data_IF_599795883108
#
_entry.id   IF_599795883108
#
_cell.length_a   1.000
_cell.length_b   1.000
_cell.length_c   1.000
_cell.angle_alpha   90.00
_cell.angle_beta   90.00
_cell.angle_gamma   90.00
#
_symmetry.space_group_name_H-M   'P 1'
#
loop_
_entity.id
_entity.type
_entity.pdbx_description
1 polymer ?
#
# COMPACT_ATOMS: atom_id res chain seq x y z
N UNK A 1 1.74 -12.30 -5.77
CA UNK A 1 0.46 -13.50 -6.10
C UNK A 1 -0.49 -13.16 -7.06
N UNK A 2 -0.47 -13.67 -7.79
CA UNK A 2 -2.32 -13.08 -9.15
C UNK A 2 -3.31 -13.53 -8.50
N UNK A 3 -4.14 -12.84 -8.13
CA UNK A 3 -5.58 -12.93 -7.32
C UNK A 3 -5.66 -13.15 -6.01
N UNK A 4 -5.25 -13.33 -5.38
CA UNK A 4 -5.15 -13.13 -3.97
C UNK A 4 -5.18 -11.99 -3.05
N UNK A 5 -5.92 -11.54 -2.11
CA UNK A 5 -5.93 -10.44 -1.20
C UNK A 5 -5.19 -10.47 -0.32
N UNK A 6 -3.87 -9.80 -0.32
CA UNK A 6 -2.76 -10.23 0.90
C UNK A 6 -3.40 -10.11 2.36
N UNK A 7 -4.37 -9.23 2.35
CA UNK A 7 -4.75 -8.55 3.84
C UNK A 7 -5.89 -9.62 4.40
N UNK A 8 -6.45 -10.18 3.31
CA UNK A 8 -7.49 -11.37 4.21
C UNK A 8 -6.58 -12.42 4.28
N UNK A 9 -5.78 -12.70 3.62
CA UNK A 9 -4.66 -14.11 3.50
C UNK A 9 -4.10 -13.57 5.13
N UNK A 10 -3.33 -12.45 5.20
CA UNK A 10 -2.77 -11.84 6.32
C UNK A 10 -3.70 -12.16 7.35
N UNK A 11 -4.96 -11.54 7.84
CA UNK A 11 -6.05 -11.93 8.65
C UNK A 11 -6.37 -13.94 8.41
N UNK A 12 -6.72 -13.86 7.79
CA UNK A 12 -7.24 -15.74 7.79
C UNK A 12 -5.83 -16.13 8.31
N UNK A 13 -4.33 -15.90 8.40
CA UNK A 13 -3.28 -17.04 9.01
C UNK A 13 -3.62 -16.67 10.13
N UNK A 14 -3.29 -15.47 10.21
CA UNK A 14 -3.01 -14.92 12.09
C UNK A 14 -4.84 -15.60 12.63
N UNK A 15 -5.22 -15.37 12.16
CA UNK A 15 -6.74 -16.70 12.64
C UNK A 15 -5.87 -17.79 12.90
N UNK A 16 -5.85 -18.69 11.98
CA UNK A 16 -5.38 -19.87 12.06
C UNK A 16 -4.73 -20.25 12.78
N UNK A 17 -3.40 -19.54 13.06
CA UNK A 17 -2.24 -19.46 14.35
C UNK A 17 -2.63 -19.15 15.84
N UNK A 18 -3.65 -18.52 16.22
CA UNK A 18 -4.20 -18.08 16.86
C UNK A 18 -5.28 -19.06 17.78
N UNK A 19 -6.17 -19.56 16.98
CA UNK A 19 -6.87 -20.67 16.95
C UNK A 19 -6.09 -22.07 17.93
N UNK A 20 -4.69 -21.99 16.96
CA UNK A 20 -4.00 -23.48 17.38
C UNK A 20 -2.98 -22.97 18.90
N UNK A 21 -3.46 -21.52 19.71
CA UNK A 21 -2.06 -21.37 20.62
C UNK A 21 -1.25 -20.45 20.57
N UNK A 22 -0.40 -20.41 19.17
CA UNK A 22 0.68 -19.48 18.76
C UNK A 22 -0.09 -18.06 18.57
N UNK A 23 0.75 -16.93 19.44
CA UNK A 23 0.91 -15.64 19.64
C UNK A 23 1.17 -15.00 18.36
N UNK A 24 0.63 -14.42 17.69
CA UNK A 24 0.74 -13.82 16.47
C UNK A 24 0.73 -11.76 16.38
N UNK A 25 1.86 -11.47 15.55
CA UNK A 25 1.17 -9.85 15.84
C UNK A 25 1.31 -9.70 14.55
N UNK A 26 0.66 -9.08 14.24
CA UNK A 26 0.69 -8.72 12.32
C UNK A 26 1.09 -7.40 11.73
N UNK A 27 1.69 -7.31 11.33
CA UNK A 27 2.65 -5.92 10.51
C UNK A 27 2.06 -5.84 9.27
N UNK A 28 1.16 -4.59 8.84
CA UNK A 28 0.33 -4.24 7.76
C UNK A 28 0.74 -3.28 7.43
N UNK A 29 0.39 -2.61 6.04
CA UNK A 29 -0.31 -1.50 5.67
C UNK A 29 -1.48 -1.70 5.64
N UNK A 30 -2.35 -0.15 4.72
CA UNK A 30 -3.38 -0.23 5.20
C UNK A 30 -3.73 0.33 3.49
N UNK A 31 -5.14 -0.01 3.47
CA UNK A 31 -5.45 0.87 2.33
C UNK A 31 -6.90 1.45 2.14
N UNK A 32 -6.99 2.83 3.28
CA UNK A 32 -7.90 3.26 3.84
C UNK A 32 -8.45 4.57 3.19
N UNK A 33 -8.18 4.32 1.41
CA UNK A 33 -8.38 5.51 0.55
C UNK A 33 -7.33 7.13 0.71
N UNK A 34 -7.36 7.84 0.16
CA UNK A 34 -6.36 9.11 -0.24
C UNK A 34 -6.90 10.30 1.20
N UNK A 35 -8.25 10.21 1.86
CA UNK A 35 -8.76 10.95 2.70
C UNK A 35 -8.39 10.13 4.03
N UNK A 36 -7.92 8.87 4.18
CA UNK A 36 -7.87 7.49 5.16
C UNK A 36 -9.34 7.43 6.18
N UNK A 37 -10.28 7.68 5.00
CA UNK A 37 -11.87 7.41 5.59
C UNK A 37 -12.04 5.99 5.41
N UNK A 38 -11.64 5.36 4.31
CA UNK A 38 -12.15 3.99 4.15
C UNK A 38 -11.79 3.52 5.17
N UNK A 39 -12.30 2.04 4.80
CA UNK A 39 -11.77 0.77 5.79
C UNK A 39 -10.85 0.24 5.25
N UNK A 40 -9.81 0.18 6.20
CA UNK A 40 -8.23 0.19 6.74
C UNK A 40 -7.75 -1.20 5.92
N UNK A 41 -8.42 -2.04 6.14
CA UNK A 41 -8.06 -3.87 5.59
C UNK A 41 -9.07 -4.15 5.51
N UNK A 42 -9.03 -4.93 4.15
CA UNK A 42 -10.50 -5.78 3.23
C UNK A 42 -10.73 -6.93 4.31
N UNK A 43 -10.06 -7.77 5.20
CA UNK A 43 -10.94 -8.30 6.34
C UNK A 43 -10.21 -7.94 7.82
N UNK A 44 -11.13 -8.42 8.57
CA UNK A 44 -10.44 -8.36 10.06
C UNK A 44 -11.31 -9.55 10.92
N UNK A 45 -10.59 -9.54 12.43
CA UNK A 45 -11.14 -10.94 13.04
C UNK A 45 -10.59 -10.34 14.49
N UNK A 46 -11.66 -10.31 15.63
CA UNK A 46 -11.08 -10.00 17.04
C UNK A 46 -9.96 -10.96 17.09
N UNK A 47 -9.83 -12.34 16.85
CA UNK A 47 -8.50 -13.17 16.79
C UNK A 47 -6.78 -11.97 16.85
N UNK A 48 -6.87 -11.59 15.45
CA UNK A 48 -5.93 -10.39 15.34
C UNK A 48 -6.08 -9.44 15.66
N UNK A 49 -6.08 -9.10 17.32
CA UNK A 49 -5.71 -7.86 17.85
C UNK A 49 -4.77 -7.40 18.30
N UNK A 50 -3.21 -7.86 17.53
CA UNK A 50 -2.32 -7.30 17.91
C UNK A 50 -1.61 -7.05 16.29
N UNK A 51 -2.00 -5.51 15.94
CA UNK A 51 -1.49 -5.63 14.79
C UNK A 51 -0.47 -3.86 14.90
N UNK A 52 0.41 -3.94 14.14
CA UNK A 52 1.63 -2.86 13.89
C UNK A 52 1.26 -2.22 12.10
N UNK A 53 0.63 -1.02 11.96
CA UNK A 53 0.65 -0.30 10.34
C UNK A 53 1.86 0.34 10.39
N UNK A 54 2.37 -0.04 8.88
CA UNK A 54 3.18 0.63 8.18
C UNK A 54 2.72 2.44 7.69
N UNK A 55 1.72 2.39 7.88
CA UNK A 55 0.85 3.74 7.35
C UNK A 55 -0.65 3.18 6.32
N UNK A 56 -0.75 4.46 6.02
CA UNK A 56 -2.15 4.11 4.40
C UNK A 56 -1.11 4.25 3.28
N UNK A 57 -1.59 3.03 2.36
CA UNK A 57 -0.69 2.93 1.33
C UNK A 57 -1.08 3.91 0.42
N UNK A 58 -2.42 4.49 0.40
CA UNK A 58 -3.16 5.40 -0.46
C UNK A 58 -3.12 7.11 -0.05
N UNK A 59 -2.23 7.16 0.85
CA UNK A 59 -1.83 8.67 1.30
C UNK A 59 -1.29 9.43 -0.44
N UNK A 60 -1.82 10.45 -0.71
CA UNK A 60 -1.07 10.76 -1.61
C UNK A 60 0.08 12.00 -1.41
N UNK A 61 1.14 11.61 -2.26
CA UNK A 61 2.60 12.57 -2.39
C UNK A 61 2.53 13.21 -3.40
N UNK A 62 3.58 14.55 -3.42
CA UNK A 62 4.57 14.90 -4.50
C UNK A 62 5.42 14.42 -4.64
N UNK A 63 6.28 13.79 -5.30
CA UNK A 63 7.84 13.88 -6.08
C UNK A 63 7.91 15.16 -6.71
N UNK A 64 9.49 15.83 -5.93
CA UNK A 64 9.62 16.78 -7.25
C UNK A 64 10.20 16.38 -8.69
N UNK A 65 10.15 17.53 -9.68
CA UNK A 65 11.39 16.82 -10.57
C UNK A 65 12.76 16.35 -10.30
N UNK A 66 12.90 15.40 -10.81
CA UNK A 66 14.20 14.60 -10.67
C UNK A 66 15.00 15.06 -11.80
N UNK A 67 16.45 15.71 -11.44
CA UNK A 67 17.53 16.02 -11.90
C UNK A 67 17.89 14.59 -12.98
N UNK A 68 17.79 13.94 -12.30
CA UNK A 68 18.33 12.59 -13.35
C UNK A 68 17.04 11.60 -13.17
N UNK A 69 17.01 11.13 -14.08
CA UNK A 69 16.11 9.76 -15.00
C UNK A 69 16.62 8.54 -15.05
N UNK A 70 16.60 7.53 -14.65
CA UNK A 70 16.95 6.20 -14.71
C UNK A 70 15.64 5.08 -15.35
N UNK A 71 15.45 4.95 -16.86
CA UNK A 71 14.44 4.33 -16.93
C UNK A 71 13.72 5.59 -18.26
N UNK A 72 12.24 4.60 -18.12
CA UNK A 72 11.57 5.52 -18.68
C UNK A 72 10.35 6.36 -17.51
N UNK A 73 10.62 7.58 -17.95
CA UNK A 73 9.55 8.26 -16.66
C UNK A 73 8.72 8.94 -17.44
N UNK A 74 7.72 8.62 -19.26
CA UNK A 74 7.19 8.96 -19.66
C UNK A 74 5.58 9.09 -18.60
N UNK A 75 4.12 9.93 -19.22
CA UNK A 75 3.00 9.48 -18.56
C UNK A 75 2.71 8.27 -19.05
N UNK A 76 3.10 7.09 -20.07
CA UNK A 76 2.53 5.68 -20.26
C UNK A 76 3.51 5.06 -19.05
N UNK A 77 4.29 5.47 -18.53
CA UNK A 77 4.89 4.61 -17.32
C UNK A 77 4.35 4.98 -15.97
N UNK A 78 4.62 6.40 -15.47
CA UNK A 78 4.21 6.77 -14.15
C UNK A 78 2.56 6.86 -13.87
N UNK A 79 1.49 7.17 -14.67
CA UNK A 79 0.03 7.10 -14.86
C UNK A 79 -0.41 5.85 -14.41
N UNK A 80 0.30 4.40 -14.98
CA UNK A 80 -0.51 3.24 -14.91
C UNK A 80 0.52 2.41 -13.59
N UNK A 81 1.43 2.68 -13.49
CA UNK A 81 2.14 1.67 -12.34
C UNK A 81 1.26 1.59 -11.03
N UNK A 82 1.09 1.03 -10.03
CA UNK A 82 1.15 0.73 -8.80
C UNK A 82 1.25 2.24 -8.06
N UNK A 83 0.11 3.17 -7.84
CA UNK A 83 0.19 4.14 -6.69
C UNK A 83 0.14 5.69 -7.80
N UNK A 84 0.50 5.32 -9.29
CA UNK A 84 -0.20 5.91 -10.20
C UNK A 84 -1.46 6.10 -10.98
N UNK A 85 -1.83 7.33 -11.15
CA UNK A 85 -3.33 7.51 -11.87
C UNK A 85 -3.08 8.40 -12.57
N UNK A 86 -4.14 8.93 -13.87
CA UNK A 86 -4.02 9.45 -14.78
C UNK A 86 -3.73 11.03 -14.29
N UNK A 87 -2.75 12.00 -14.87
CA UNK A 87 -2.37 12.89 -15.09
C UNK A 87 -1.54 13.26 -13.31
N UNK A 88 -0.80 11.68 -13.35
CA UNK A 88 0.28 11.71 -11.89
C UNK A 88 1.93 12.28 -12.06
N UNK A 89 2.03 12.22 -13.87
CA UNK A 89 3.25 13.10 -13.95
C UNK A 89 2.42 14.16 -14.83
N UNK A 90 3.13 15.45 -14.19
CA UNK A 90 2.63 16.93 -13.92
C UNK A 90 3.53 17.51 -14.96
N UNK A 91 2.86 18.42 -15.95
CA UNK A 91 3.55 19.23 -17.16
C UNK A 91 4.90 19.72 -16.37
N UNK A 92 4.83 20.15 -15.29
CA UNK A 92 5.94 20.66 -14.72
C UNK A 92 7.63 19.57 -14.72
N UNK A 93 7.02 18.65 -14.50
CA UNK A 93 8.02 17.08 -14.00
C UNK A 93 7.92 16.68 -13.08
N UNK A 94 7.50 17.27 -12.11
CA UNK A 94 6.80 16.52 -10.58
C UNK A 94 5.78 15.16 -11.17
N UNK A 95 5.45 14.44 -9.57
CA UNK A 95 5.02 13.01 -9.58
C UNK A 95 3.83 13.74 -8.62
N UNK A 96 2.47 13.57 -8.56
CA UNK A 96 1.76 13.26 -7.94
C UNK A 96 0.83 11.58 -8.27
N UNK A 97 1.65 11.28 -6.91
CA UNK A 97 0.72 9.82 -6.77
C UNK A 97 0.57 9.25 -5.28
N UNK A 98 0.14 8.46 -5.29
CA UNK A 98 -0.09 7.44 -3.66
C UNK A 98 1.19 6.86 -3.14
N UNK A 99 1.72 6.82 -2.29
CA UNK A 99 3.20 6.64 -1.30
C UNK A 99 3.30 5.27 -1.84
N UNK A 100 2.39 4.03 -2.74
CA UNK A 100 2.38 3.13 -2.95
C UNK A 100 3.65 2.93 -4.05
N UNK A 101 3.62 4.28 -4.56
CA UNK A 101 4.48 3.80 -6.19
C UNK A 101 5.94 3.67 -5.53
N UNK A 102 6.64 4.29 -4.29
CA UNK A 102 7.87 4.00 -3.84
C UNK A 102 7.54 2.86 -3.62
N UNK A 103 8.56 2.18 -4.08
CA UNK A 103 8.57 0.22 -3.49
C UNK A 103 9.18 0.34 -2.15
N UNK A 104 8.39 -0.30 -0.98
CA UNK A 104 8.59 -0.56 -0.10
C UNK A 104 8.09 0.66 1.18
N UNK A 105 7.88 1.61 0.63
CA UNK A 105 7.35 2.46 1.24
C UNK A 105 6.38 2.18 2.26
N UNK A 106 5.63 1.20 2.52
CA UNK A 106 4.48 0.49 2.82
C UNK A 106 4.91 -0.82 3.03
N UNK A 107 4.50 -1.56 4.34
CA UNK A 107 4.91 -2.73 4.46
C UNK A 107 4.31 -3.72 4.64
N UNK A 108 3.78 -4.71 4.54
CA UNK A 108 3.25 -5.87 4.81
C UNK A 108 4.11 -7.24 5.06
N UNK A 109 4.36 -7.74 6.25
CA UNK A 109 4.52 -8.81 6.88
C UNK A 109 4.16 -9.92 7.91
#
# INVERSE_FOLDING_TARGET
EGFGNPDADLIMNCTKLEKKGIKTVCVTDEYAGRDGASQSLADSNPLANAVVTGGNANEVIVLPPMDKIIGDASAGVVDVIAGGFSGSLRPDGSIMAEIQIITGATNEL
#
